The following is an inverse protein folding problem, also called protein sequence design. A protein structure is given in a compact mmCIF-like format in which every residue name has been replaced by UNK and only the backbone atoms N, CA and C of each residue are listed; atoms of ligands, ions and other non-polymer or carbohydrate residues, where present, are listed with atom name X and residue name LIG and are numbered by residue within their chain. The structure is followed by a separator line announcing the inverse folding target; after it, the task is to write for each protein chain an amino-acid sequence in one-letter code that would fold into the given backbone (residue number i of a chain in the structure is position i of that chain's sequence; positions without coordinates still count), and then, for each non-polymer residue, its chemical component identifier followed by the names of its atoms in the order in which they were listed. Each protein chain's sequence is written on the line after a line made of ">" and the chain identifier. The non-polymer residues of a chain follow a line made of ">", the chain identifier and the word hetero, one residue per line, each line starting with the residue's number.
data_IF_315997381279
#
_entry.id   IF_315997381279
#
_cell.length_a   1.000
_cell.length_b   1.000
_cell.length_c   1.000
_cell.angle_alpha   90.00
_cell.angle_beta   90.00
_cell.angle_gamma   90.00
#
_symmetry.space_group_name_H-M   'P 1'
#
loop_
_entity.id
_entity.type
_entity.pdbx_description
1 polymer ?
#
# COMPACT_ATOMS: atom_id res chain seq x y z
N UNK A 1 -21.97 5.26 8.42
CA UNK A 1 -20.34 4.74 8.91
C UNK A 1 -19.30 4.27 8.55
N UNK A 2 -18.85 5.43 7.86
CA UNK A 2 -18.01 4.77 6.70
C UNK A 2 -16.46 5.24 6.86
N UNK A 3 -16.48 6.29 7.81
CA UNK A 3 -14.77 6.53 8.18
C UNK A 3 -14.46 5.41 8.52
N UNK A 4 -15.28 4.66 9.39
CA UNK A 4 -14.44 3.62 10.39
C UNK A 4 -14.14 2.05 9.81
N UNK A 5 -14.61 1.99 9.33
CA UNK A 5 -14.12 0.73 7.72
C UNK A 5 -13.09 0.89 7.10
N UNK A 6 -12.88 2.66 6.91
CA UNK A 6 -11.66 2.88 5.45
C UNK A 6 -10.39 3.07 6.93
N UNK A 7 -10.39 3.62 8.03
CA UNK A 7 -9.64 3.61 9.22
C UNK A 7 -9.05 2.05 9.04
N UNK A 8 -9.39 1.09 9.76
CA UNK A 8 -9.17 -0.23 10.06
C UNK A 8 -9.09 -0.86 8.99
N UNK A 9 -9.45 -0.74 7.26
CA UNK A 9 -8.64 -1.14 5.92
C UNK A 9 -7.08 -0.52 5.56
N UNK A 10 -7.03 0.87 5.83
CA UNK A 10 -5.87 1.57 6.08
C UNK A 10 -4.70 0.79 6.72
N UNK A 11 -5.17 0.58 7.71
CA UNK A 11 -4.24 -0.17 8.63
C UNK A 11 -3.97 -1.53 8.55
N UNK A 12 -4.87 -2.23 7.95
CA UNK A 12 -4.57 -3.59 7.63
C UNK A 12 -3.85 -3.08 6.37
N UNK A 13 -3.82 -1.95 5.30
CA UNK A 13 -2.52 -1.93 4.13
C UNK A 13 -1.55 -1.91 4.53
N UNK A 14 -1.51 -0.62 5.42
CA UNK A 14 0.16 -0.56 6.08
C UNK A 14 0.57 -1.81 7.18
N UNK A 15 0.03 -2.50 7.69
CA UNK A 15 0.55 -4.22 7.55
C UNK A 15 1.19 -4.25 6.41
N UNK A 16 0.50 -4.65 5.50
CA UNK A 16 0.41 -5.47 4.00
C UNK A 16 2.33 -4.81 3.64
N UNK A 17 2.08 -3.68 3.86
CA UNK A 17 2.99 -3.02 2.99
C UNK A 17 4.09 -2.81 3.75
N UNK A 18 4.21 -2.34 4.80
CA UNK A 18 5.54 -2.80 6.05
C UNK A 18 6.24 -4.20 6.29
N UNK A 19 4.98 -5.26 5.67
CA UNK A 19 5.75 -7.01 5.51
C UNK A 19 6.26 -7.38 6.67
N UNK A 20 6.34 -6.62 7.93
CA UNK A 20 7.12 -6.90 8.81
C UNK A 20 6.46 -6.97 10.18
N UNK A 21 5.23 -7.98 10.51
CA UNK A 21 4.35 -7.86 11.62
C UNK A 21 5.25 -7.62 12.90
N UNK A 22 6.51 -7.38 13.53
CA UNK A 22 6.85 -7.15 14.38
C UNK A 22 7.48 -5.46 14.43
N UNK A 23 8.19 -5.46 13.26
CA UNK A 23 8.45 -3.63 13.08
C UNK A 23 7.09 -3.21 13.25
N UNK A 24 5.81 -3.36 12.57
CA UNK A 24 4.65 -2.85 12.44
C UNK A 24 4.06 -2.62 14.34
N UNK A 25 4.30 -3.73 14.76
CA UNK A 25 3.82 -3.85 16.35
C UNK A 25 4.51 -3.21 16.65
N UNK A 26 5.90 -2.90 16.73
CA UNK A 26 6.96 -1.96 17.21
C UNK A 26 6.57 -0.74 17.32
N UNK A 27 6.27 -0.14 15.91
CA UNK A 27 5.42 1.60 15.48
C UNK A 27 4.22 1.47 16.25
N UNK A 28 3.41 0.79 16.41
CA UNK A 28 2.07 0.81 17.02
C UNK A 28 2.00 1.06 18.57
N UNK A 29 3.22 0.22 19.36
CA UNK A 29 3.37 0.13 20.53
C UNK A 29 4.51 1.34 21.12
N UNK A 30 5.31 2.15 19.83
CA UNK A 30 5.92 3.28 20.28
C UNK A 30 5.22 4.06 19.95
N UNK A 31 4.24 4.69 18.96
CA UNK A 31 3.09 5.36 18.90
C UNK A 31 2.28 5.54 19.92
N UNK A 32 1.46 4.57 20.57
CA UNK A 32 0.95 4.37 21.44
C UNK A 32 1.34 5.11 22.66
N UNK A 33 2.99 4.53 22.78
CA UNK A 33 3.70 5.17 24.24
C UNK A 33 3.67 6.74 24.27
N UNK A 34 4.42 7.23 22.68
CA UNK A 34 4.95 8.52 22.61
C UNK A 34 3.74 9.25 22.48
N UNK A 35 2.45 9.24 22.37
CA UNK A 35 1.57 9.63 22.12
C UNK A 35 0.28 8.88 23.40
N UNK A 36 0.47 8.74 23.89
CA UNK A 36 -0.46 8.50 25.47
C UNK A 36 -1.04 9.70 26.06
N UNK A 37 -2.46 9.16 26.04
CA UNK A 37 -3.06 10.48 26.21
C UNK A 37 -3.34 12.20 25.23
N UNK A 38 -2.55 11.59 24.04
CA UNK A 38 -3.07 12.78 23.15
C UNK A 38 -4.07 12.67 22.48
N UNK A 39 -4.70 13.58 21.65
CA UNK A 39 -4.97 13.29 20.17
C UNK A 39 -4.18 13.71 19.03
N UNK A 40 -4.08 12.32 18.35
CA UNK A 40 -3.24 12.46 17.43
C UNK A 40 -3.69 12.59 16.09
N UNK A 41 -2.81 13.82 15.51
CA UNK A 41 -3.97 13.54 13.90
C UNK A 41 -3.08 12.51 13.62
N UNK A 42 -4.18 12.35 12.08
CA UNK A 42 -3.83 11.16 10.68
C UNK A 42 -2.44 11.67 10.39
N UNK A 43 -1.94 12.82 10.09
CA UNK A 43 -0.73 13.38 10.13
C UNK A 43 0.61 13.00 10.40
N UNK A 44 0.68 13.07 12.07
CA UNK A 44 1.51 12.31 12.85
C UNK A 44 1.50 11.35 13.05
N UNK A 45 0.91 10.25 12.64
CA UNK A 45 0.73 8.85 12.27
C UNK A 45 1.54 8.37 10.88
N UNK A 46 0.73 9.14 10.31
CA UNK A 46 1.02 9.02 9.19
C UNK A 46 3.09 8.97 9.18
N UNK A 47 3.59 10.39 9.67
CA UNK A 47 5.00 10.56 9.55
C UNK A 47 5.28 9.38 10.46
N UNK A 48 4.70 9.16 11.69
CA UNK A 48 5.97 8.14 12.73
C UNK A 48 5.91 7.20 11.74
N UNK A 49 4.64 6.59 10.85
CA UNK A 49 4.50 5.20 10.63
C UNK A 49 5.76 5.36 9.48
N UNK A 50 5.84 6.10 8.43
CA UNK A 50 6.26 6.55 7.44
C UNK A 50 7.87 6.30 7.76
N UNK A 51 8.10 7.46 8.85
CA UNK A 51 9.93 7.34 8.91
C UNK A 51 10.56 5.89 9.56
N UNK A 52 9.37 5.42 10.39
CA UNK A 52 9.97 4.13 11.42
C UNK A 52 10.18 2.61 9.96
N UNK A 53 9.05 2.87 9.16
CA UNK A 53 8.75 2.02 7.91
C UNK A 53 10.18 1.91 6.66
N UNK A 54 10.69 3.36 7.01
CA UNK A 54 11.47 3.83 5.80
C UNK A 54 10.11 3.65 4.44
N UNK A 55 8.89 3.65 4.05
CA UNK A 55 8.25 4.13 3.58
C UNK A 55 7.43 5.14 3.65
N UNK A 56 6.96 6.23 2.40
CA UNK A 56 6.11 6.88 2.37
C UNK A 56 4.60 6.81 2.10
N UNK A 57 3.84 6.43 3.83
CA UNK A 57 2.73 6.36 3.47
C UNK A 57 1.82 7.45 3.35
N UNK A 58 2.03 8.60 3.06
CA UNK A 58 1.79 9.80 3.10
C UNK A 58 0.70 10.13 2.02
N UNK A 59 0.91 9.50 0.94
CA UNK A 59 0.37 9.30 -0.19
C UNK A 59 -1.06 7.88 0.26
N UNK A 60 -0.35 6.96 0.98
CA UNK A 60 -2.01 6.46 1.37
C UNK A 60 -2.84 6.54 1.85
N UNK A 61 -2.58 7.33 2.81
CA UNK A 61 -3.55 8.02 3.70
C UNK A 61 -4.09 8.78 3.33
N UNK A 62 -3.31 10.16 2.25
CA UNK A 62 -3.86 11.14 1.40
C UNK A 62 -5.26 10.38 0.58
N UNK A 63 -4.57 8.98 -0.28
CA UNK A 63 -5.84 8.57 -1.08
C UNK A 63 -7.05 8.09 -0.08
N UNK A 64 -6.78 7.28 0.86
CA UNK A 64 -7.45 6.73 1.77
C UNK A 64 -8.73 7.85 2.49
N UNK A 65 -7.79 8.43 2.92
CA UNK A 65 -8.45 9.84 4.10
C UNK A 65 -9.17 11.34 3.20
N UNK A 66 -8.75 11.62 2.14
CA UNK A 66 -8.79 12.25 1.21
C UNK A 66 -9.71 12.08 -0.31
N UNK A 67 -9.64 10.79 -0.45
CA UNK A 67 -10.17 10.85 -1.79
C UNK A 67 -11.24 9.56 -1.43
N UNK A 68 -12.69 9.70 -2.01
CA UNK A 68 -13.51 8.49 -2.24
C UNK A 68 -13.01 7.27 -3.08
N UNK A 69 -11.66 7.77 -4.07
CA UNK A 69 -11.70 6.85 -4.97
C UNK A 69 -10.63 5.44 -5.01
N UNK A 70 -11.19 4.71 -5.72
CA UNK A 70 -10.27 3.26 -5.30
C UNK A 70 -9.09 3.05 -5.84
N UNK A 71 -8.01 3.04 -5.55
CA UNK A 71 -6.91 2.69 -6.18
C UNK A 71 -6.84 1.21 -7.27
N UNK A 72 -6.94 2.00 -8.58
CA UNK A 72 -6.97 0.78 -9.49
C UNK A 72 -5.44 0.10 -9.77
N UNK A 73 -5.39 -1.17 -9.75
CA UNK A 73 -3.86 -1.85 -10.32
C UNK A 73 -4.19 -2.67 -11.32
N UNK A 74 -3.75 -1.78 -12.55
CA UNK A 74 -3.80 -2.13 -13.95
C UNK A 74 -2.38 -2.62 -14.35
N UNK A 75 -2.31 -4.33 -14.42
CA UNK A 75 -1.45 -5.43 -14.62
C UNK A 75 -1.66 -5.89 -15.64
N UNK A 76 -0.54 -5.78 -16.78
CA UNK A 76 -0.76 -6.90 -18.16
C UNK A 76 0.56 -8.04 -17.94
N UNK A 77 0.37 -9.24 -18.32
CA UNK A 77 1.43 -10.02 -18.04
C UNK A 77 1.95 -11.02 -19.53
N UNK A 78 2.94 -10.49 -20.33
CA UNK A 78 3.31 -11.16 -21.37
C UNK A 78 4.50 -12.34 -21.30
N UNK A 79 4.03 -13.25 -20.79
CA UNK A 79 4.97 -14.04 -20.76
C UNK A 79 5.98 -13.82 -19.36
N UNK A 80 6.90 -13.81 -19.17
CA UNK A 80 8.18 -13.41 -17.98
C UNK A 80 7.75 -11.80 -17.74
N UNK A 81 7.66 -10.88 -18.87
CA UNK A 81 7.32 -9.58 -18.94
C UNK A 81 5.96 -9.08 -18.17
N UNK A 82 5.90 -8.47 -16.87
CA UNK A 82 5.29 -7.73 -15.97
C UNK A 82 5.01 -6.32 -16.61
N UNK A 83 3.87 -5.95 -17.10
CA UNK A 83 4.06 -4.37 -17.07
C UNK A 83 2.66 -4.37 -16.47
N UNK A 84 2.83 -3.25 -15.40
CA UNK A 84 1.83 -2.23 -14.48
C UNK A 84 1.72 -1.08 -14.32
N UNK A 85 0.68 -0.56 -14.18
CA UNK A 85 0.51 0.84 -13.64
C UNK A 85 -0.07 0.91 -12.50
N UNK A 86 -0.75 2.42 -11.88
CA UNK A 86 -1.70 2.44 -10.87
C UNK A 86 -2.64 3.71 -11.66
N UNK A 87 -4.34 3.68 -11.88
CA UNK A 87 -4.88 3.95 -12.33
C UNK A 87 -5.88 4.85 -11.16
N UNK A 88 -6.91 5.49 -11.17
CA UNK A 88 -7.80 6.24 -10.03
C UNK A 88 -6.67 6.65 -8.95
N UNK A 89 -5.77 7.05 -8.98
CA UNK A 89 -4.97 7.80 -8.03
C UNK A 89 -4.54 8.91 -8.09
N UNK A 90 -4.29 9.57 -6.27
CA UNK A 90 -3.95 10.32 -6.32
C UNK A 90 -2.55 11.24 -7.16
N UNK A 91 -2.03 12.07 -7.49
CA UNK A 91 -0.79 12.69 -8.39
C UNK A 91 1.02 12.31 -7.03
N UNK A 92 1.55 11.48 -7.56
CA UNK A 92 2.77 11.08 -7.20
C UNK A 92 1.94 9.78 -6.27
N UNK A 93 0.99 9.12 -6.43
CA UNK A 93 0.78 7.87 -5.67
C UNK A 93 1.95 6.57 -5.61
N UNK A 94 2.51 6.72 -4.61
CA UNK A 94 3.94 5.59 -4.48
C UNK A 94 3.39 4.22 -3.40
N UNK A 95 2.96 3.42 -3.85
CA UNK A 95 2.30 2.14 -3.12
C UNK A 95 3.13 0.90 -2.99
N UNK A 96 3.97 0.28 -2.57
CA UNK A 96 4.71 -1.09 -2.90
C UNK A 96 3.21 -2.22 -2.41
N UNK A 97 3.53 -3.06 -3.83
CA UNK A 97 2.43 -4.05 -4.01
C UNK A 97 3.35 -5.32 -4.01
N UNK A 98 2.50 -6.15 -2.67
CA UNK A 98 3.40 -7.56 -3.03
C UNK A 98 2.88 -8.12 -3.49
N UNK A 99 3.72 -9.18 -4.66
CA UNK A 99 3.39 -9.45 -5.30
C UNK A 99 3.26 -11.64 -4.89
N UNK A 100 1.85 -11.99 -4.26
CA UNK A 100 1.65 -13.36 -3.75
C UNK A 100 3.02 -14.45 -4.36
N UNK A 101 2.75 -14.34 -5.77
CA UNK A 101 3.12 -15.70 -6.64
C UNK A 101 4.77 -15.73 -6.78
N UNK A 102 5.22 -14.45 -6.48
CA UNK A 102 6.83 -13.79 -6.67
C UNK A 102 7.75 -13.47 -5.66
N UNK A 103 7.22 -13.41 -4.35
CA UNK A 103 7.70 -12.89 -3.51
C UNK A 103 8.65 -11.53 -3.25
N UNK A 104 8.06 -10.85 -4.76
CA UNK A 104 8.91 -9.65 -4.48
C UNK A 104 7.58 -8.24 -4.55
N UNK A 105 8.18 -7.06 -4.58
CA UNK A 105 7.19 -6.04 -3.81
C UNK A 105 7.68 -5.14 -5.08
N UNK A 106 6.68 -5.10 -6.34
CA UNK A 106 6.27 -4.16 -7.05
C UNK A 106 6.21 -2.57 -6.47
N UNK A 107 6.84 -1.78 -7.30
CA UNK A 107 6.07 -0.13 -6.87
C UNK A 107 5.58 0.60 -8.07
N UNK A 108 4.20 0.36 -8.39
CA UNK A 108 3.44 0.76 -9.27
C UNK A 108 3.79 2.39 -9.18
N UNK A 109 3.45 3.13 -10.43
CA UNK A 109 3.80 4.71 -10.78
C UNK A 109 2.49 4.76 -11.35
N UNK A 110 1.48 6.12 -11.85
CA UNK A 110 1.04 6.22 -12.64
C UNK A 110 1.33 6.09 -14.03
N UNK A 111 2.39 5.78 -14.04
CA UNK A 111 2.82 5.72 -15.42
C UNK A 111 2.57 4.09 -15.68
N UNK A 112 3.23 3.47 -17.05
CA UNK A 112 3.36 1.95 -17.65
C UNK A 112 4.78 1.93 -17.15
N UNK A 113 4.66 1.02 -16.01
CA UNK A 113 6.20 0.09 -16.06
C UNK A 113 6.13 -1.52 -16.20
N UNK A 114 7.12 -1.62 -16.88
CA UNK A 114 7.37 -3.02 -17.02
C UNK A 114 8.85 -4.06 -16.19
N UNK A 115 8.59 -4.61 -15.78
CA UNK A 115 9.49 -5.72 -14.77
C UNK A 115 9.69 -7.15 -15.87
N UNK A 116 10.60 -7.73 -15.62
CA UNK A 116 10.79 -8.80 -15.97
C UNK A 116 10.89 -9.54 -14.48
N UNK A 117 9.77 -10.53 -14.49
CA UNK A 117 9.46 -11.61 -13.48
C UNK A 117 10.40 -13.00 -13.42
N UNK A 118 11.00 -13.28 -12.47
CA UNK A 118 11.55 -14.55 -12.37
C UNK A 118 11.49 -16.05 -13.14
N UNK A 119 9.69 -15.53 -13.45
CA UNK A 119 9.56 -17.20 -13.62
C UNK A 119 7.73 -16.58 -14.55
N UNK A 120 7.52 -17.25 -15.44
CA UNK A 120 5.88 -17.32 -16.36
C UNK A 120 4.94 -17.27 -15.37
N UNK A 121 4.83 -17.41 -14.17
CA UNK A 121 3.83 -18.15 -13.08
C UNK A 121 2.81 -16.49 -13.49
N UNK A 122 1.11 -16.85 -13.79
CA UNK A 122 0.33 -15.50 -13.24
C UNK A 122 0.76 -14.56 -11.94
N UNK A 123 0.70 -13.44 -12.40
CA UNK A 123 0.81 -12.65 -10.94
C UNK A 123 -0.40 -12.48 -10.19
N UNK A 124 -0.13 -13.16 -8.91
CA UNK A 124 -1.35 -12.92 -8.11
C UNK A 124 -0.96 -11.79 -7.07
N UNK A 125 -2.05 -10.91 -7.01
CA UNK A 125 -1.90 -9.99 -6.30
C UNK A 125 -2.71 -10.10 -4.93
N UNK A 126 -2.38 -9.69 -3.45
CA UNK A 126 -2.86 -9.86 -2.15
C UNK A 126 -4.01 -9.20 -1.87
N UNK A 127 -5.24 -10.20 -1.99
CA UNK A 127 -6.45 -9.04 -1.57
C UNK A 127 -6.77 -8.74 -0.51
N UNK A 128 -5.87 -8.89 0.62
CA UNK A 128 -5.71 -8.01 1.92
C UNK A 128 -5.10 -6.36 1.51
N UNK A 129 -4.90 -6.06 -0.04
CA UNK A 129 -4.81 -4.57 -0.59
C UNK A 129 -6.51 -4.29 -0.81
N UNK A 130 -6.60 -3.08 -0.12
CA UNK A 130 -7.97 -2.42 -0.48
C UNK A 130 -7.65 -1.30 -2.04
N UNK A 131 -7.42 -2.10 -2.57
CA UNK A 131 -7.38 -1.87 -4.41
C UNK A 131 -8.07 -2.56 -5.50
N UNK A 132 -8.71 -2.13 -6.53
CA UNK A 132 -9.29 -2.59 -7.71
C UNK A 132 -7.80 -3.30 -8.11
N UNK A 133 -7.94 -4.55 -8.90
CA UNK A 133 -7.05 -5.30 -9.54
C UNK A 133 -7.31 -5.50 -11.35
N UNK A 134 -7.16 -4.63 -11.90
CA UNK A 134 -7.76 -4.84 -13.56
C UNK A 134 -6.74 -5.54 -14.25
N UNK A 135 -7.11 -7.27 -14.54
CA UNK A 135 -6.03 -7.77 -15.54
C UNK A 135 -6.24 -7.29 -17.10
N UNK A 136 -5.39 -7.10 -18.04
CA UNK A 136 -5.28 -7.13 -19.02
C UNK A 136 -5.10 -7.88 -20.08
#
# INVERSE_FOLDING_TARGET
>A
MDQYIKGANMIHTIRQVINNDEKFRQILLGMNTDFYHKIVTSKQVEDYISKKAGIDFSLVFDQYLRTTQIPQLEYEQKGNQLKFRWNNTIKNFRMPVKLKSHSTHIAPTQEWQTITLANDKAVEIDDNYYIEVLKK
#
